data_IF_655110566849
#
_entry.id   IF_655110566849
#
_cell.length_a   1.000
_cell.length_b   1.000
_cell.length_c   1.000
_cell.angle_alpha   90.00
_cell.angle_beta   90.00
_cell.angle_gamma   90.00
#
_symmetry.space_group_name_H-M   'P 1'
#
loop_
_entity.id
_entity.type
_entity.pdbx_description
1 polymer ?
#
# COMPACT_ATOMS: atom_id res chain seq x y z
N UNK A 1 38.26 -2.66 -63.41
CA UNK A 1 37.57 -2.83 -62.42
C UNK A 1 38.07 -2.65 -60.89
N UNK A 2 37.81 -1.43 -60.43
CA UNK A 2 38.44 -1.28 -58.83
C UNK A 2 38.07 -2.04 -58.29
N UNK A 3 37.92 -3.01 -57.47
CA UNK A 3 37.21 -3.72 -56.29
C UNK A 3 37.97 -2.79 -54.83
N UNK A 4 36.64 -1.98 -54.47
CA UNK A 4 36.35 -1.57 -53.14
C UNK A 4 37.15 -2.46 -51.97
N UNK A 5 38.69 -2.32 -51.96
CA UNK A 5 39.32 -2.66 -50.95
C UNK A 5 38.72 -1.90 -49.20
N UNK A 6 37.72 -2.36 -48.84
CA UNK A 6 36.91 -1.89 -47.47
C UNK A 6 35.49 -2.13 -47.19
N UNK A 7 34.75 -2.19 -48.01
CA UNK A 7 33.44 -2.65 -47.63
C UNK A 7 33.25 -3.52 -46.96
N UNK A 8 33.91 -4.79 -47.54
CA UNK A 8 33.45 -6.43 -46.91
C UNK A 8 33.64 -6.09 -45.73
N UNK A 9 34.56 -5.72 -44.93
CA UNK A 9 35.31 -5.61 -43.32
C UNK A 9 34.35 -4.87 -42.33
N UNK A 10 33.81 -3.78 -43.27
CA UNK A 10 32.51 -2.46 -42.46
C UNK A 10 31.44 -3.80 -42.23
N UNK A 11 31.05 -4.60 -43.31
CA UNK A 11 29.87 -5.44 -43.37
C UNK A 11 29.78 -6.58 -42.61
N UNK A 12 31.28 -7.04 -42.57
CA UNK A 12 31.23 -8.56 -41.51
C UNK A 12 31.26 -7.64 -39.91
N UNK A 13 31.73 -6.08 -40.05
CA UNK A 13 32.06 -5.99 -38.47
C UNK A 13 30.54 -5.48 -37.96
N UNK A 14 29.74 -5.18 -38.95
CA UNK A 14 28.43 -4.64 -39.10
C UNK A 14 27.45 -6.22 -38.40
N UNK A 15 27.85 -6.87 -39.36
CA UNK A 15 26.68 -8.82 -39.69
C UNK A 15 27.20 -9.22 -38.31
N UNK A 16 28.30 -8.78 -37.27
CA UNK A 16 29.02 -9.36 -36.71
C UNK A 16 28.42 -8.83 -35.30
N UNK A 17 28.47 -7.24 -35.31
CA UNK A 17 27.48 -6.42 -34.21
C UNK A 17 26.14 -6.74 -34.52
N UNK A 18 25.60 -7.58 -35.25
CA UNK A 18 24.00 -7.58 -35.24
C UNK A 18 23.42 -8.92 -34.76
N UNK A 19 24.77 -9.57 -35.52
CA UNK A 19 24.26 -11.50 -34.55
C UNK A 19 24.66 -10.92 -33.18
N UNK A 20 25.92 -10.48 -32.58
CA UNK A 20 25.99 -10.08 -31.17
C UNK A 20 24.46 -9.39 -30.01
N UNK A 21 23.81 -8.69 -31.15
CA UNK A 21 22.75 -7.82 -30.50
C UNK A 21 21.54 -8.90 -30.58
N UNK A 22 21.37 -9.87 -31.60
CA UNK A 22 20.39 -11.07 -31.83
C UNK A 22 20.51 -11.83 -30.28
N UNK A 23 21.71 -12.52 -30.08
CA UNK A 23 21.99 -13.45 -28.95
C UNK A 23 21.85 -12.49 -27.60
N UNK A 24 22.41 -11.38 -27.32
CA UNK A 24 21.81 -10.66 -26.44
C UNK A 24 20.67 -10.44 -26.21
N UNK A 25 19.88 -10.07 -27.28
CA UNK A 25 18.49 -10.22 -26.95
C UNK A 25 17.67 -11.08 -26.88
N UNK A 26 17.95 -12.17 -27.48
CA UNK A 26 17.62 -13.82 -26.85
C UNK A 26 17.95 -14.35 -25.56
N UNK A 27 19.32 -13.68 -25.06
CA UNK A 27 19.57 -13.84 -23.56
C UNK A 27 18.39 -13.02 -22.96
N UNK A 28 18.47 -12.04 -23.15
CA UNK A 28 17.51 -11.19 -22.17
C UNK A 28 16.21 -11.38 -22.16
N UNK A 29 15.64 -11.96 -23.18
CA UNK A 29 14.41 -12.68 -23.55
C UNK A 29 13.79 -13.61 -22.54
N UNK A 30 15.02 -14.49 -22.75
CA UNK A 30 15.22 -15.86 -22.18
C UNK A 30 15.14 -15.28 -20.26
N UNK A 31 15.51 -14.10 -20.21
CA UNK A 31 15.88 -13.72 -18.72
C UNK A 31 14.37 -13.56 -18.07
N UNK A 32 14.07 -12.64 -18.86
CA UNK A 32 12.62 -12.26 -19.00
C UNK A 32 11.52 -13.59 -18.49
N UNK A 33 11.26 -14.60 -19.86
CA UNK A 33 10.53 -15.49 -19.28
C UNK A 33 10.56 -16.33 -18.45
N UNK A 34 11.71 -16.46 -17.91
CA UNK A 34 12.41 -17.41 -16.45
C UNK A 34 11.67 -16.40 -15.02
N UNK A 35 11.75 -14.96 -15.39
CA UNK A 35 11.27 -14.10 -14.42
C UNK A 35 9.79 -13.89 -14.04
N UNK A 36 9.22 -14.26 -15.38
CA UNK A 36 7.64 -14.32 -15.31
C UNK A 36 7.14 -15.20 -14.92
N UNK A 37 7.77 -16.79 -15.15
CA UNK A 37 7.70 -17.62 -14.67
C UNK A 37 7.45 -18.03 -13.13
N UNK A 38 8.90 -17.41 -12.69
CA UNK A 38 9.12 -17.53 -11.18
C UNK A 38 8.09 -16.60 -10.78
N UNK A 39 7.54 -15.28 -11.13
CA UNK A 39 6.72 -14.50 -10.80
C UNK A 39 5.24 -15.10 -10.61
N UNK A 40 5.23 -15.75 -11.27
CA UNK A 40 3.48 -16.66 -11.68
C UNK A 40 3.89 -17.86 -10.70
N UNK A 41 4.64 -18.63 -10.43
CA UNK A 41 5.11 -19.90 -9.20
C UNK A 41 4.96 -19.14 -7.65
N UNK A 42 5.40 -17.98 -7.52
CA UNK A 42 5.71 -17.25 -6.38
C UNK A 42 4.06 -17.30 -6.09
N UNK A 43 3.21 -16.40 -7.19
CA UNK A 43 1.90 -15.79 -6.82
C UNK A 43 0.51 -16.89 -6.38
N UNK A 44 0.97 -17.81 -7.47
CA UNK A 44 0.09 -19.46 -6.74
C UNK A 44 0.43 -20.09 -5.36
N UNK A 45 2.08 -19.54 -4.80
CA UNK A 45 2.43 -20.28 -3.69
C UNK A 45 2.07 -19.78 -2.61
N UNK A 46 2.03 -18.34 -2.82
CA UNK A 46 0.99 -17.15 -2.08
C UNK A 46 0.07 -16.84 -1.77
N UNK A 47 -0.88 -17.55 -2.63
CA UNK A 47 -2.36 -17.49 -2.18
C UNK A 47 -2.11 -19.06 -1.77
N UNK A 48 -1.49 -19.91 -1.64
CA UNK A 48 -1.92 -21.22 -1.29
C UNK A 48 -1.82 -20.57 0.66
N UNK A 49 -0.59 -20.20 0.74
CA UNK A 49 0.29 -19.54 2.08
C UNK A 49 -1.52 -18.76 2.61
N UNK A 50 -1.46 -18.10 2.08
CA UNK A 50 -2.74 -16.67 2.39
C UNK A 50 -3.85 -17.58 3.00
N UNK A 51 -4.43 -18.72 2.10
CA UNK A 51 -5.78 -19.51 1.93
C UNK A 51 -5.54 -19.82 3.36
N UNK A 52 -4.06 -20.69 3.69
CA UNK A 52 -3.59 -21.87 4.65
C UNK A 52 -3.70 -20.57 6.06
N UNK A 53 -3.16 -19.70 5.80
CA UNK A 53 -2.50 -19.16 7.07
C UNK A 53 -4.08 -17.90 7.35
N UNK A 54 -5.31 -18.22 6.74
CA UNK A 54 -6.40 -17.17 6.65
C UNK A 54 -6.73 -16.42 7.83
N UNK A 55 -6.97 -17.36 8.91
CA UNK A 55 -7.30 -16.93 10.18
C UNK A 55 -5.91 -15.79 11.06
N UNK A 56 -4.90 -16.59 10.72
CA UNK A 56 -3.33 -16.29 11.72
C UNK A 56 -3.50 -14.78 10.73
N UNK A 57 -3.95 -14.24 9.67
CA UNK A 57 -3.42 -13.29 9.09
C UNK A 57 -4.57 -11.96 9.70
N UNK A 58 -5.76 -12.24 9.80
CA UNK A 58 -6.50 -11.62 10.78
C UNK A 58 -6.45 -11.94 12.20
N UNK A 59 -6.04 -12.28 12.90
CA UNK A 59 -5.61 -12.56 14.16
C UNK A 59 -4.36 -11.94 15.01
N UNK A 60 -3.25 -12.05 14.37
CA UNK A 60 -2.50 -11.61 14.19
C UNK A 60 -2.09 -10.58 13.77
N UNK A 61 -1.96 -8.94 14.27
CA UNK A 61 -1.51 -8.08 13.44
C UNK A 61 0.06 -7.50 13.07
N UNK A 62 1.06 -8.27 13.50
CA UNK A 62 2.06 -8.34 13.43
C UNK A 62 2.12 -9.56 11.92
N UNK A 63 2.00 -10.55 12.31
CA UNK A 63 1.96 -11.55 10.78
C UNK A 63 1.34 -10.70 9.78
N UNK A 64 -0.36 -10.18 10.09
CA UNK A 64 -0.83 -9.21 8.73
C UNK A 64 0.46 -8.05 8.12
N UNK A 65 1.07 -7.55 8.98
CA UNK A 65 2.00 -6.54 8.68
C UNK A 65 2.86 -7.15 7.56
N UNK A 66 3.78 -7.91 8.26
CA UNK A 66 4.68 -9.10 7.30
C UNK A 66 4.21 -9.52 5.92
N UNK A 67 3.12 -10.06 6.00
CA UNK A 67 2.52 -10.45 4.89
C UNK A 67 1.78 -9.78 4.07
N UNK A 68 1.77 -8.22 4.27
CA UNK A 68 1.24 -7.15 3.66
C UNK A 68 2.79 -6.54 3.31
N UNK A 69 4.12 -7.01 3.67
CA UNK A 69 5.04 -6.23 3.25
C UNK A 69 5.60 -7.64 2.18
N UNK A 70 5.62 -8.32 2.15
CA UNK A 70 5.65 -9.40 0.87
C UNK A 70 4.86 -9.21 -0.15
N UNK A 71 3.65 -8.89 -0.14
CA UNK A 71 2.82 -8.72 -1.32
C UNK A 71 3.48 -7.23 -1.83
N UNK A 72 3.25 -6.08 -1.28
CA UNK A 72 3.72 -4.57 -1.63
C UNK A 72 5.69 -5.24 -2.70
N UNK A 73 6.07 -5.63 -2.51
CA UNK A 73 7.48 -6.53 -2.53
C UNK A 73 7.52 -6.95 -3.68
N UNK A 74 6.13 -7.17 -4.22
CA UNK A 74 6.35 -8.18 -5.66
C UNK A 74 5.41 -7.09 -6.55
N UNK A 75 4.86 -6.06 -5.87
CA UNK A 75 4.07 -5.06 -6.96
C UNK A 75 2.09 -5.56 -6.49
N UNK A 76 2.22 -6.62 -5.78
CA UNK A 76 0.76 -6.66 -5.29
C UNK A 76 -0.01 -5.99 -4.56
N UNK A 77 -0.64 -5.38 -4.49
CA UNK A 77 -1.74 -4.59 -3.07
C UNK A 77 -3.00 -5.29 -2.95
N UNK A 78 -2.85 -6.45 -1.63
CA UNK A 78 -4.39 -7.20 -1.99
C UNK A 78 -5.52 -6.55 -1.38
N UNK A 79 -5.03 -4.61 -1.34
CA UNK A 79 -6.23 -3.67 -0.97
C UNK A 79 -6.87 -3.34 -2.07
N UNK A 80 -6.11 -3.11 -3.67
CA UNK A 80 -6.55 -1.95 -4.47
C UNK A 80 -7.89 -2.53 -5.47
N UNK A 81 -8.56 -4.15 -5.61
CA UNK A 81 -9.15 -4.38 -6.16
C UNK A 81 -10.26 -5.33 -5.86
N UNK A 82 -11.59 -5.38 -5.34
CA UNK A 82 -12.10 -6.12 -5.57
C UNK A 82 -12.39 -7.54 -6.42
N UNK A 83 -11.94 -7.07 -7.68
CA UNK A 83 -11.16 -7.74 -8.87
C UNK A 83 -9.87 -8.50 -8.88
N UNK A 84 -9.49 -8.25 -7.98
CA UNK A 84 -8.13 -8.54 -8.04
C UNK A 84 -7.82 -10.16 -7.39
N UNK A 85 -7.19 -11.27 -8.05
CA UNK A 85 -6.73 -12.13 -7.34
C UNK A 85 -6.96 -12.24 -6.25
N UNK A 86 -6.46 -11.54 -5.50
CA UNK A 86 -6.32 -11.94 -4.32
C UNK A 86 -7.47 -10.89 -2.89
N UNK A 87 -7.91 -10.07 -3.52
CA UNK A 87 -8.77 -9.60 -2.74
C UNK A 87 -10.16 -10.89 -2.38
N UNK A 88 -10.62 -10.89 -3.55
CA UNK A 88 -11.89 -12.47 -3.34
C UNK A 88 -11.57 -13.56 -2.91
N UNK A 89 -10.33 -13.64 -3.58
CA UNK A 89 -9.30 -14.80 -2.61
C UNK A 89 -9.13 -15.06 -0.93
N UNK A 90 -8.85 -13.95 -0.89
CA UNK A 90 -8.08 -13.92 0.77
C UNK A 90 -9.32 -13.72 2.08
N UNK A 91 -10.34 -12.63 1.33
CA UNK A 91 -10.96 -12.07 2.30
C UNK A 91 -9.92 -11.40 3.63
N UNK A 92 -9.10 -10.47 2.99
CA UNK A 92 -8.58 -9.67 3.60
C UNK A 92 -8.89 -8.49 3.92
N UNK A 93 -9.29 -8.10 2.05
CA UNK A 93 -9.89 -6.86 1.50
C UNK A 93 -11.24 -6.47 2.51
N UNK A 94 -11.62 -7.53 3.18
CA UNK A 94 -13.10 -7.08 4.08
C UNK A 94 -12.63 -6.98 5.28
N UNK A 95 -11.60 -7.15 5.76
CA UNK A 95 -11.53 -6.93 7.14
C UNK A 95 -10.86 -4.96 7.34
N UNK A 96 -10.03 -5.07 6.25
CA UNK A 96 -9.92 -3.51 5.76
C UNK A 96 -11.33 -2.52 5.50
N UNK A 97 -12.15 -2.76 4.85
CA UNK A 97 -12.84 -2.35 4.68
C UNK A 97 -14.02 -2.28 5.88
N UNK A 98 -14.41 -2.98 6.80
CA UNK A 98 -14.66 -3.48 7.78
C UNK A 98 -14.27 -2.18 8.86
N UNK A 99 -13.24 -2.35 9.18
CA UNK A 99 -12.14 -1.34 9.72
C UNK A 99 -12.04 0.27 8.77
N UNK A 100 -12.49 0.48 7.79
CA UNK A 100 -12.60 1.44 7.67
C UNK A 100 -14.14 2.30 7.93
N UNK A 101 -15.25 1.30 7.97
CA UNK A 101 -16.44 1.80 8.56
C UNK A 101 -16.46 1.81 9.75
N UNK A 102 -15.79 1.49 10.66
CA UNK A 102 -15.33 1.22 12.32
C UNK A 102 -14.61 2.89 12.57
N UNK A 103 -13.76 3.10 11.30
CA UNK A 103 -13.20 4.82 11.46
C UNK A 103 -14.02 5.13 11.68
N UNK A 104 -14.88 5.29 10.18
CA UNK A 104 -15.81 6.75 10.03
C UNK A 104 -16.62 6.60 11.14
N UNK A 105 -17.49 5.42 11.60
CA UNK A 105 -18.18 5.55 12.82
C UNK A 105 -17.63 6.73 14.22
N UNK A 106 -16.28 5.95 14.13
CA UNK A 106 -15.72 6.71 15.33
C UNK A 106 -15.53 8.24 15.23
N UNK A 107 -14.92 8.72 13.72
CA UNK A 107 -14.65 9.90 13.26
C UNK A 107 -16.18 10.87 13.53
N UNK A 108 -17.21 9.90 12.88
CA UNK A 108 -18.58 10.53 12.91
C UNK A 108 -18.88 10.86 14.59
N UNK A 109 -18.69 10.29 15.48
CA UNK A 109 -19.53 10.41 16.92
C UNK A 109 -18.79 11.33 17.64
N UNK A 110 -16.94 11.27 17.34
CA UNK A 110 -15.72 12.57 18.24
C UNK A 110 -16.23 13.68 17.47
N UNK A 111 -16.34 13.85 16.20
CA UNK A 111 -16.78 15.16 15.48
C UNK A 111 -16.93 16.08 16.46
N UNK A 112 -18.25 16.09 17.17
CA UNK A 112 -18.42 17.34 17.84
C UNK A 112 -17.84 17.71 18.99
N UNK A 113 -16.89 16.70 19.44
CA UNK A 113 -16.15 17.11 20.48
C UNK A 113 -14.21 17.52 20.18
N UNK A 114 -13.85 16.95 18.93
CA UNK A 114 -12.37 17.22 18.81
C UNK A 114 -12.73 18.29 17.43
N UNK A 115 -13.67 18.47 16.68
CA UNK A 115 -13.76 19.39 15.30
C UNK A 115 -13.39 18.56 14.17
N UNK A 116 -12.76 17.07 14.17
CA UNK A 116 -12.74 16.25 12.47
C UNK A 116 -11.13 15.83 12.81
N UNK A 117 -10.60 16.53 13.69
CA UNK A 117 -9.30 15.90 13.95
C UNK A 117 -9.31 15.07 15.18
N UNK A 118 -8.63 13.65 15.12
CA UNK A 118 -8.39 12.93 15.93
C UNK A 118 -6.98 12.09 16.22
N UNK A 119 -6.30 12.11 16.65
CA UNK A 119 -4.85 11.28 17.63
C UNK A 119 -4.80 9.80 17.17
N UNK A 120 -4.09 9.46 16.27
CA UNK A 120 -4.18 7.62 15.62
C UNK A 120 -4.24 7.02 16.71
N UNK A 121 -3.62 7.08 18.18
CA UNK A 121 -3.63 6.22 19.02
C UNK A 121 -5.00 6.71 19.92
N UNK A 122 -5.86 7.59 19.54
CA UNK A 122 -6.73 8.06 20.17
C UNK A 122 -8.13 7.02 19.61
N UNK A 123 -7.96 7.12 18.09
CA UNK A 123 -8.81 6.65 17.39
C UNK A 123 -8.50 4.83 17.35
N UNK A 124 -7.82 4.36 17.64
CA UNK A 124 -7.22 3.05 17.81
C UNK A 124 -8.19 2.44 19.15
N UNK A 125 -7.65 3.37 20.05
CA UNK A 125 -8.27 2.61 21.20
C UNK A 125 -10.18 3.00 21.51
N UNK A 126 -10.22 3.74 20.56
CA UNK A 126 -11.85 4.39 20.11
C UNK A 126 -12.43 2.93 19.87
N UNK A 127 -11.91 2.91 18.75
CA UNK A 127 -12.16 1.70 17.50
C UNK A 127 -11.88 0.43 18.40
N UNK A 128 -11.11 0.37 19.35
CA UNK A 128 -10.99 -1.14 20.14
C UNK A 128 -12.02 -1.35 21.44
N UNK A 129 -12.30 -0.08 22.08
CA UNK A 129 -13.40 0.30 22.56
C UNK A 129 -14.73 -0.11 21.86
N UNK A 130 -14.82 -0.30 20.96
CA UNK A 130 -16.32 -0.09 20.28
C UNK A 130 -16.16 -1.86 19.72
N UNK A 131 -15.37 -2.27 19.00
CA UNK A 131 -15.41 -3.60 19.16
C UNK A 131 -15.39 -4.97 20.27
N UNK A 132 -15.27 -4.35 21.47
CA UNK A 132 -15.04 -4.92 22.25
C UNK A 132 -14.64 -5.90 22.63
N UNK A 133 -14.56 -7.04 23.93
CA UNK A 133 -13.55 -8.14 23.47
C UNK A 133 -13.93 -9.04 22.30
N UNK A 134 -14.42 -8.68 21.63
CA UNK A 134 -14.93 -9.94 19.95
C UNK A 134 -13.98 -9.98 18.85
N UNK A 135 -13.31 -8.66 18.76
CA UNK A 135 -12.70 -9.52 17.49
C UNK A 135 -10.74 -8.59 17.44
N UNK A 136 -10.25 -9.48 17.04
CA UNK A 136 -9.06 -9.43 16.22
C UNK A 136 -7.89 -7.96 16.76
N UNK A 137 -7.01 -8.04 17.34
CA UNK A 137 -5.86 -7.34 17.56
C UNK A 137 -5.41 -6.17 16.41
N UNK A 138 -5.91 -4.60 16.47
CA UNK A 138 -5.47 -3.82 15.30
C UNK A 138 -4.53 -3.14 15.54
N UNK A 139 -3.23 -2.82 15.02
CA UNK A 139 -2.57 -1.84 14.92
C UNK A 139 -2.50 -0.26 14.25
N UNK A 140 -1.96 0.19 14.65
CA UNK A 140 -1.87 1.86 13.52
C UNK A 140 -1.77 1.33 12.48
N UNK A 141 -1.02 0.61 11.53
CA UNK A 141 -0.40 0.17 10.86
C UNK A 141 -2.36 0.33 9.78
N UNK A 142 -2.49 -0.77 10.56
CA UNK A 142 -3.74 -0.93 10.15
C UNK A 142 -4.87 -0.11 9.71
N UNK A 143 -5.06 1.00 10.92
CA UNK A 143 -5.96 2.20 10.62
C UNK A 143 -5.19 2.50 9.44
N UNK A 144 -4.18 3.53 9.08
CA UNK A 144 -3.59 4.09 8.04
C UNK A 144 -3.92 3.26 7.16
N UNK A 145 -3.83 1.76 6.68
CA UNK A 145 -4.14 1.26 5.48
C UNK A 145 -5.84 1.35 5.18
N UNK A 146 -6.48 1.04 6.40
CA UNK A 146 -7.93 1.78 6.25
C UNK A 146 -8.35 3.12 5.33
N UNK A 147 -8.20 3.93 5.97
CA UNK A 147 -7.74 4.99 5.90
C UNK A 147 -7.60 5.54 4.16
N UNK A 148 -6.19 4.80 4.18
CA UNK A 148 -6.13 4.71 2.28
C UNK A 148 -7.05 4.48 1.43
N UNK A 149 -7.49 3.12 1.89
CA UNK A 149 -8.61 2.71 1.20
C UNK A 149 -10.31 3.58 0.83
N UNK A 150 -10.18 4.46 2.39
CA UNK A 150 -11.45 5.35 1.96
C UNK A 150 -10.88 6.32 1.20
N UNK A 151 -9.71 6.82 0.49
CA UNK A 151 -9.37 8.04 -0.01
C UNK A 151 -9.94 7.97 -1.48
N UNK A 152 -10.04 6.89 -2.30
CA UNK A 152 -10.80 7.15 -3.93
C UNK A 152 -12.46 7.02 -3.58
N UNK A 153 -12.78 6.88 -2.19
CA UNK A 153 -14.54 6.96 -2.14
C UNK A 153 -14.88 8.35 -1.39
N UNK A 154 -14.39 8.88 -0.69
CA UNK A 154 -14.93 10.01 -0.06
C UNK A 154 -14.00 11.39 -0.91
N UNK A 155 -13.76 11.55 -1.96
CA UNK A 155 -13.18 12.81 -2.40
C UNK A 155 -11.88 13.35 -1.55
N UNK A 156 -11.41 14.44 -2.43
CA UNK A 156 -9.92 14.64 -1.96
C UNK A 156 -10.69 15.71 -0.27
N UNK A 157 -9.59 15.76 0.62
CA UNK A 157 -9.51 16.50 1.63
C UNK A 157 -10.18 15.97 3.17
N UNK A 158 -10.66 14.57 3.04
CA UNK A 158 -11.34 13.41 4.31
C UNK A 158 -10.35 12.52 4.15
N UNK A 159 -10.10 11.84 5.64
CA UNK A 159 -9.73 10.68 5.90
C UNK A 159 -8.45 10.98 5.22
N UNK A 160 -7.61 12.44 5.93
CA UNK A 160 -6.63 12.14 5.59
C UNK A 160 -5.19 12.21 6.87
N UNK A 161 -3.96 11.80 6.50
CA UNK A 161 -3.10 11.89 7.94
C UNK A 161 -2.53 13.16 7.77
N UNK A 162 -2.04 13.53 8.84
CA UNK A 162 -1.46 14.85 9.19
C UNK A 162 -0.22 14.62 9.90
N UNK A 163 0.46 14.96 9.44
CA UNK A 163 1.89 14.80 10.88
C UNK A 163 2.01 16.20 11.77
N UNK A 164 1.95 16.36 12.90
CA UNK A 164 2.38 17.57 13.31
C UNK A 164 3.14 16.76 14.52
N UNK A 165 4.49 17.53 14.37
CA UNK A 165 5.24 17.22 15.49
C UNK A 165 5.54 15.86 15.39
N UNK A 166 5.34 14.58 16.81
CA UNK A 166 5.77 13.25 16.83
C UNK A 166 4.55 12.54 16.71
N UNK A 167 3.24 13.24 16.47
CA UNK A 167 2.22 12.95 16.32
C UNK A 167 1.46 12.83 14.82
N UNK A 168 1.07 11.34 14.39
CA UNK A 168 0.01 11.66 13.55
C UNK A 168 -1.46 11.60 13.81
N UNK A 169 -2.04 13.00 13.38
CA UNK A 169 -3.04 13.13 13.49
C UNK A 169 -4.49 12.68 11.52
N UNK A 170 -5.45 12.43 12.28
CA UNK A 170 -6.53 12.03 11.08
C UNK A 170 -7.49 13.32 10.84
N UNK A 171 -7.56 13.44 9.72
CA UNK A 171 -8.64 14.44 9.60
C UNK A 171 -9.76 13.74 8.60
N UNK A 172 -10.73 14.05 9.69
CA UNK A 172 -11.96 13.34 8.95
C UNK A 172 -12.92 14.40 8.19
N UNK A 173 -12.75 15.74 8.69
CA UNK A 173 -13.74 16.56 7.44
C UNK A 173 -12.65 17.46 6.51
N UNK A 174 -13.44 17.87 5.24
CA UNK A 174 -12.58 18.41 4.03
C UNK A 174 -12.30 19.77 4.42
N UNK A 175 -11.02 20.04 4.73
CA UNK A 175 -10.72 21.26 5.17
C UNK A 175 -9.48 21.50 4.45
N UNK A 176 -8.61 22.55 3.75
CA UNK A 176 -7.54 22.71 3.51
C UNK A 176 -6.76 23.11 4.86
N UNK A 177 -5.60 22.61 5.55
CA UNK A 177 -4.48 23.17 6.18
C UNK A 177 -3.21 23.81 5.21
N UNK A 178 -3.31 25.08 5.31
CA UNK A 178 -2.00 25.91 5.21
C UNK A 178 -1.17 25.79 6.39
N UNK A 179 0.05 26.33 6.02
CA UNK A 179 1.39 26.19 6.40
C UNK A 179 1.19 26.75 7.68
N UNK A 180 0.74 28.20 8.12
CA UNK A 180 0.51 28.42 9.33
C UNK A 180 -0.48 28.20 10.23
N UNK A 181 -1.68 26.88 9.69
CA UNK A 181 -2.34 26.16 10.21
C UNK A 181 -1.30 25.33 10.89
N UNK A 182 -0.97 24.85 10.44
CA UNK A 182 0.02 23.52 10.48
C UNK A 182 1.19 23.64 11.64
N UNK A 183 2.16 25.22 11.54
CA UNK A 183 2.75 25.61 12.59
C UNK A 183 1.47 25.60 13.86
N UNK A 184 0.38 26.50 14.14
CA UNK A 184 -0.08 26.56 15.06
C UNK A 184 -0.38 25.02 15.81
N UNK A 185 -0.68 24.12 14.74
CA UNK A 185 -0.86 22.87 15.47
C UNK A 185 0.56 22.21 16.12
N UNK A 186 1.11 22.37 15.51
CA UNK A 186 2.58 21.99 16.22
C UNK A 186 2.73 23.04 17.49
N UNK A 187 2.55 23.86 17.59
CA UNK A 187 2.63 25.00 18.81
C UNK A 187 2.05 24.57 19.77
N UNK A 188 0.56 24.68 19.84
CA UNK A 188 -1.01 23.74 20.10
C UNK A 188 -0.24 22.14 20.84
N UNK A 189 0.28 21.17 20.00
CA UNK A 189 0.99 19.90 20.61
C UNK A 189 1.71 20.25 22.17
N UNK A 190 2.71 21.16 22.13
CA UNK A 190 3.77 21.50 22.69
C UNK A 190 2.75 21.85 23.86
N UNK A 191 2.16 23.41 23.83
CA UNK A 191 1.53 24.03 25.08
C UNK A 191 0.34 23.80 25.34
N UNK A 192 -0.15 22.30 24.64
CA UNK A 192 -2.05 21.91 24.55
C UNK A 192 -3.12 23.16 24.61
N UNK A 193 -2.22 24.43 24.11
CA UNK A 193 -3.42 25.27 24.06
C UNK A 193 -2.83 26.34 22.50
N UNK A 194 -3.13 27.07 22.29
CA UNK A 194 -2.93 28.15 21.74
C UNK A 194 -3.21 29.83 21.83
#
# INVERSE_FOLDING_TARGET
MRRGAGISGIQKKQQTKTNFNKVAKSIQDNQIQLLQTQLSQFQINLEKFAAKHKNDIKKDPVFRAHFQQMCSKIGVDPLASNKGFWAEFLGVGDFYYELAVQVIQVCLATKASNGGLIEINELRSSVEKMRGNHLQSISNDDIIRSIKTLSPLVGKGCYTLIDVGDKTLIQSLPREFNMDYLKCLEVAEVQKFI
#
